data_IF_613144989710
#
_entry.id   IF_613144989710
#
_cell.length_a   1.000
_cell.length_b   1.000
_cell.length_c   1.000
_cell.angle_alpha   90.00
_cell.angle_beta   90.00
_cell.angle_gamma   90.00
#
_symmetry.space_group_name_H-M   'P 1'
#
loop_
_entity.id
_entity.type
_entity.pdbx_description
1 polymer ?
#
# COMPACT_ATOMS: atom_id res chain seq x y z
N UNK A 1 10.79 -7.30 -1.36
CA UNK A 1 11.33 -8.53 -2.35
C UNK A 1 12.77 -8.91 -1.86
N UNK A 2 13.16 -10.12 -1.66
CA UNK A 2 13.99 -10.94 -1.24
C UNK A 2 15.48 -10.62 -2.06
N UNK A 3 16.60 -10.96 -2.03
CA UNK A 3 17.98 -11.04 -2.59
C UNK A 3 17.91 -11.86 -3.98
N UNK A 4 17.38 -12.84 -3.25
CA UNK A 4 16.64 -14.44 -4.45
C UNK A 4 15.91 -13.37 -5.46
N UNK A 5 14.73 -13.15 -5.20
CA UNK A 5 13.70 -12.74 -5.72
C UNK A 5 14.39 -11.58 -6.77
N UNK A 6 15.14 -10.88 -6.54
CA UNK A 6 15.64 -9.22 -7.20
C UNK A 6 16.52 -10.12 -8.53
N UNK A 7 17.45 -11.31 -8.05
CA UNK A 7 18.49 -12.13 -9.19
C UNK A 7 17.40 -12.40 -9.91
N UNK A 8 16.66 -13.37 -9.64
CA UNK A 8 15.79 -14.04 -10.63
C UNK A 8 14.93 -12.84 -11.30
N UNK A 9 13.97 -11.65 -10.74
CA UNK A 9 13.98 -10.94 -11.67
C UNK A 9 14.54 -9.96 -12.79
N UNK A 10 15.77 -9.58 -12.51
CA UNK A 10 16.83 -9.48 -13.01
C UNK A 10 17.48 -10.08 -14.21
N UNK A 11 17.52 -11.56 -14.30
CA UNK A 11 17.55 -12.26 -15.21
C UNK A 11 16.46 -12.50 -15.94
N UNK A 12 15.26 -12.94 -15.41
CA UNK A 12 13.79 -12.87 -16.30
C UNK A 12 13.40 -11.85 -17.44
N UNK A 13 13.25 -11.27 -16.85
CA UNK A 13 12.77 -9.55 -17.31
C UNK A 13 13.26 -9.18 -18.75
N UNK A 14 14.65 -9.60 -19.04
CA UNK A 14 14.76 -8.92 -20.58
C UNK A 14 14.40 -10.01 -21.53
N UNK A 15 14.23 -10.86 -20.90
CA UNK A 15 13.44 -12.19 -21.97
C UNK A 15 12.00 -12.29 -21.83
N UNK A 16 11.12 -12.08 -20.84
CA UNK A 16 9.61 -11.63 -20.86
C UNK A 16 9.07 -10.42 -21.80
N UNK A 17 9.69 -8.97 -21.64
CA UNK A 17 9.86 -7.85 -22.12
C UNK A 17 10.33 -7.89 -23.71
N UNK A 18 10.89 -9.18 -24.23
CA UNK A 18 11.36 -9.02 -25.83
C UNK A 18 9.88 -10.08 -26.35
N UNK A 19 9.37 -10.64 -25.08
CA UNK A 19 8.11 -11.24 -25.34
C UNK A 19 6.95 -10.08 -25.53
N UNK A 20 6.99 -8.88 -25.22
CA UNK A 20 5.93 -7.90 -25.39
C UNK A 20 5.28 -8.29 -23.36
N UNK A 21 5.94 -8.99 -22.87
CA UNK A 21 5.20 -8.68 -21.13
C UNK A 21 5.79 -8.18 -20.42
N UNK A 22 5.63 -7.71 -19.35
CA UNK A 22 6.26 -6.96 -18.22
C UNK A 22 6.51 -7.98 -17.22
N UNK A 23 7.47 -7.89 -16.20
CA UNK A 23 7.62 -8.68 -14.66
C UNK A 23 6.43 -7.91 -13.61
N UNK A 24 5.73 -8.47 -13.37
CA UNK A 24 4.84 -7.68 -12.36
C UNK A 24 5.44 -7.93 -10.77
N UNK A 25 5.87 -9.09 -10.59
CA UNK A 25 6.36 -9.71 -8.95
C UNK A 25 7.06 -10.54 -9.23
N UNK A 26 7.81 -11.06 -8.72
CA UNK A 26 8.46 -12.72 -8.60
C UNK A 26 8.61 -12.71 -6.79
N UNK A 27 8.19 -14.39 -6.54
CA UNK A 27 8.19 -14.45 -5.06
C UNK A 27 8.46 -15.97 -5.03
N UNK A 28 9.26 -16.33 -4.30
CA UNK A 28 9.67 -17.51 -4.17
C UNK A 28 9.23 -17.65 -2.26
N UNK A 29 8.10 -19.00 -2.36
CA UNK A 29 7.75 -19.33 -0.86
C UNK A 29 7.21 -20.84 -1.31
N UNK A 30 7.01 -21.09 0.56
CA UNK A 30 6.57 -22.29 0.25
C UNK A 30 5.98 -22.38 0.36
N UNK A 31 4.42 -23.04 -0.87
CA UNK A 31 3.15 -23.16 -0.91
C UNK A 31 2.64 -24.79 -0.76
N UNK A 32 1.87 -25.08 0.27
CA UNK A 32 1.44 -26.62 0.59
C UNK A 32 2.64 -27.66 0.84
N UNK A 33 3.89 -26.96 1.37
CA UNK A 33 5.26 -27.63 1.61
C UNK A 33 6.32 -27.47 0.92
N UNK A 34 5.83 -27.30 -0.38
CA UNK A 34 6.91 -27.78 -1.65
C UNK A 34 7.63 -25.83 -2.28
N UNK A 35 8.49 -25.94 -2.04
CA UNK A 35 9.17 -24.48 -2.67
C UNK A 35 8.56 -24.26 -4.58
N UNK A 36 8.38 -22.76 -4.48
CA UNK A 36 7.54 -22.16 -5.53
C UNK A 36 8.47 -21.07 -6.05
N UNK A 37 8.30 -20.99 -7.24
CA UNK A 37 9.31 -20.03 -7.57
C UNK A 37 7.52 -19.58 -8.65
N UNK A 38 7.01 -18.28 -8.14
CA UNK A 38 6.09 -17.38 -8.98
C UNK A 38 6.49 -16.57 -9.55
N UNK A 39 6.35 -16.32 -10.95
CA UNK A 39 6.47 -15.35 -11.68
C UNK A 39 5.25 -14.77 -12.17
N UNK A 40 4.74 -13.28 -11.77
CA UNK A 40 4.09 -12.95 -12.02
C UNK A 40 3.96 -12.05 -13.13
N UNK A 41 3.05 -11.99 -14.47
CA UNK A 41 3.19 -10.99 -15.35
C UNK A 41 2.01 -10.47 -15.82
N UNK A 42 2.42 -9.26 -16.83
CA UNK A 42 1.08 -8.66 -17.23
C UNK A 42 1.54 -8.06 -18.19
N UNK A 43 0.21 -7.54 -18.89
CA UNK A 43 0.72 -6.94 -20.25
C UNK A 43 0.11 -5.28 -20.75
N UNK A 44 0.50 -4.24 -21.38
CA UNK A 44 -0.26 -2.87 -21.48
C UNK A 44 -1.17 -3.51 -22.27
N UNK A 45 -1.73 -4.35 -22.44
CA UNK A 45 -2.90 -4.33 -23.90
C UNK A 45 -3.69 -5.56 -23.39
N UNK A 46 -4.62 -5.65 -22.69
CA UNK A 46 -5.27 -7.05 -22.73
C UNK A 46 -5.36 -7.54 -21.78
N UNK A 47 -5.84 -8.72 -21.48
CA UNK A 47 -5.49 -9.44 -20.51
C UNK A 47 -4.27 -10.99 -20.73
N UNK A 48 -3.54 -11.42 -19.51
CA UNK A 48 -3.05 -12.86 -19.85
C UNK A 48 -3.61 -13.71 -19.63
N UNK A 49 -3.82 -14.80 -20.53
CA UNK A 49 -4.27 -15.94 -20.85
C UNK A 49 -3.62 -16.93 -20.61
N UNK A 50 -3.69 -18.29 -20.49
CA UNK A 50 -3.08 -19.38 -20.44
C UNK A 50 -1.43 -19.62 -21.03
N UNK A 51 -2.29 -19.63 -23.09
CA UNK A 51 -0.64 -19.57 -23.98
C UNK A 51 0.37 -18.34 -23.32
N UNK A 52 -0.43 -17.08 -22.87
CA UNK A 52 0.93 -16.47 -22.48
C UNK A 52 1.71 -16.84 -21.68
N UNK A 53 1.22 -17.28 -20.47
CA UNK A 53 1.54 -18.01 -19.55
C UNK A 53 2.80 -19.09 -19.90
N UNK A 54 2.07 -20.36 -20.83
CA UNK A 54 3.11 -21.12 -20.89
C UNK A 54 3.91 -20.57 -21.78
N UNK A 55 3.93 -19.78 -23.16
CA UNK A 55 4.77 -18.81 -24.03
C UNK A 55 6.30 -18.42 -23.13
N UNK A 56 5.75 -17.69 -22.14
CA UNK A 56 6.58 -16.70 -21.05
C UNK A 56 7.20 -18.51 -20.18
N UNK A 57 7.01 -19.35 -19.46
CA UNK A 57 7.15 -20.36 -18.69
C UNK A 57 8.22 -21.09 -19.61
N UNK A 58 8.17 -21.51 -21.22
CA UNK A 58 9.45 -22.14 -22.19
C UNK A 58 10.01 -21.35 -21.98
N UNK A 59 10.16 -20.09 -22.56
CA UNK A 59 11.16 -19.37 -22.90
C UNK A 59 12.36 -18.73 -21.29
N UNK A 60 11.47 -18.81 -20.15
CA UNK A 60 12.61 -18.52 -18.97
C UNK A 60 13.35 -19.85 -18.42
N UNK A 61 12.35 -20.89 -18.32
CA UNK A 61 13.33 -22.50 -17.92
C UNK A 61 14.28 -22.47 -17.88
N UNK A 62 15.09 -22.56 -19.37
CA UNK A 62 15.95 -23.22 -19.88
C UNK A 62 17.14 -21.98 -19.07
N UNK A 63 17.34 -20.71 -19.09
CA UNK A 63 17.67 -19.61 -18.20
C UNK A 63 17.91 -19.95 -17.28
N UNK A 64 16.66 -20.33 -16.12
CA UNK A 64 16.64 -20.59 -14.35
C UNK A 64 17.15 -21.67 -14.77
N UNK A 65 17.30 -22.80 -15.13
CA UNK A 65 17.91 -23.87 -15.13
C UNK A 65 19.41 -23.65 -15.42
N UNK A 66 20.03 -22.92 -16.37
CA UNK A 66 21.51 -22.77 -16.54
C UNK A 66 22.36 -21.97 -15.01
N UNK A 67 21.09 -20.54 -14.81
CA UNK A 67 22.04 -19.76 -13.70
C UNK A 67 21.91 -20.49 -12.23
N UNK A 68 20.76 -21.84 -12.13
CA UNK A 68 20.91 -22.33 -10.79
C UNK A 68 21.00 -21.67 -9.72
N UNK A 69 20.05 -20.32 -9.43
CA UNK A 69 19.51 -19.73 -8.49
C UNK A 69 19.01 -20.31 -7.21
N UNK A 70 18.28 -21.56 -7.18
CA UNK A 70 17.84 -21.89 -6.11
C UNK A 70 18.28 -23.62 -6.39
N UNK A 71 19.20 -24.09 -5.37
CA UNK A 71 19.86 -24.90 -5.14
C UNK A 71 18.82 -26.42 -4.90
N UNK A 72 17.40 -26.27 -3.69
CA UNK A 72 16.25 -27.39 -3.79
C UNK A 72 15.81 -26.86 -4.94
N UNK A 73 14.73 -28.17 -5.26
CA UNK A 73 13.95 -28.99 -5.90
C UNK A 73 13.02 -27.50 -5.78
N UNK A 74 11.76 -26.88 -6.73
CA UNK A 74 11.19 -25.86 -6.66
C UNK A 74 10.28 -26.13 -8.05
N UNK A 75 9.29 -25.72 -7.84
CA UNK A 75 8.30 -25.55 -8.46
C UNK A 75 7.97 -24.39 -9.54
N UNK A 76 7.86 -24.35 -10.47
CA UNK A 76 7.75 -22.84 -11.33
C UNK A 76 6.71 -22.71 -11.72
N UNK A 77 5.90 -21.21 -11.26
CA UNK A 77 4.87 -21.12 -11.69
C UNK A 77 4.70 -19.98 -12.53
N UNK A 78 4.37 -19.67 -13.40
CA UNK A 78 4.15 -18.39 -14.63
C UNK A 78 2.59 -18.12 -14.56
N UNK A 79 2.43 -16.96 -14.38
CA UNK A 79 0.78 -16.78 -13.95
C UNK A 79 0.22 -15.28 -14.02
N UNK A 80 -1.03 -14.53 -14.40
CA UNK A 80 -1.40 -13.34 -14.49
C UNK A 80 -1.43 -12.58 -13.18
N UNK A 81 -1.22 -12.10 -12.35
CA UNK A 81 -1.30 -11.01 -11.16
C UNK A 81 -2.70 -11.17 -11.16
N UNK A 82 -3.76 -11.31 -11.90
CA UNK A 82 -5.38 -11.30 -11.41
C UNK A 82 -5.44 -10.13 -10.90
N UNK A 83 -7.19 -10.59 -10.65
CA UNK A 83 -7.58 -9.23 -10.45
C UNK A 83 -7.23 -8.17 -9.32
N UNK A 84 -6.89 -9.09 -8.20
CA UNK A 84 -6.61 -8.86 -6.60
C UNK A 84 -4.95 -9.08 -6.90
N UNK A 85 -4.21 -7.62 -7.12
CA UNK A 85 -3.20 -7.60 -7.56
C UNK A 85 -2.32 -7.55 -6.15
N UNK A 86 -1.14 -8.23 -5.94
CA UNK A 86 -0.49 -7.96 -4.24
C UNK A 86 0.47 -7.06 -4.80
N UNK A 87 0.54 -5.79 -3.98
CA UNK A 87 1.82 -4.56 -3.69
C UNK A 87 2.53 -4.90 -2.84
N UNK A 88 4.27 -4.49 -3.21
CA UNK A 88 5.14 -4.42 -1.98
C UNK A 88 6.07 -3.88 -2.37
N UNK A 89 6.05 -3.10 -3.72
CA UNK A 89 7.43 -2.47 -3.98
C UNK A 89 6.58 -0.94 -4.70
N UNK A 90 7.40 0.23 -4.84
CA UNK A 90 7.15 1.49 -4.85
C UNK A 90 6.25 1.89 -6.47
N UNK A 91 6.52 0.61 -7.35
CA UNK A 91 6.52 0.96 -8.77
C UNK A 91 5.17 0.60 -9.07
N UNK A 92 4.49 -1.23 -7.97
CA UNK A 92 3.09 -1.48 -7.89
C UNK A 92 2.48 -0.68 -7.26
N UNK A 93 2.64 0.14 -6.04
CA UNK A 93 1.98 1.98 -5.50
C UNK A 93 1.96 2.64 -6.68
N UNK A 94 2.70 3.13 -7.66
CA UNK A 94 2.67 4.00 -8.48
C UNK A 94 1.63 4.04 -9.70
N UNK A 95 1.39 2.76 -10.01
CA UNK A 95 0.55 1.96 -10.68
C UNK A 95 -1.00 1.67 -10.07
N UNK A 96 -1.31 1.17 -8.87
CA UNK A 96 -2.36 1.42 -7.97
C UNK A 96 -2.88 2.55 -7.00
N UNK A 97 -1.85 3.99 -8.03
CA UNK A 97 -2.81 4.91 -7.48
C UNK A 97 -4.42 5.07 -7.87
N UNK A 98 -5.29 5.88 -7.40
CA UNK A 98 -6.74 5.83 -7.78
C UNK A 98 -7.42 4.31 -7.60
N UNK A 99 -6.38 3.24 -7.31
CA UNK A 99 -7.31 2.20 -7.08
C UNK A 99 -7.67 2.24 -5.70
N UNK A 100 -8.82 0.90 -5.32
CA UNK A 100 -9.15 0.42 -4.16
C UNK A 100 -8.62 -0.67 -3.98
N UNK A 101 -7.46 -0.27 -2.69
CA UNK A 101 -6.64 -1.07 -1.91
C UNK A 101 -7.04 -1.67 -0.52
N UNK A 102 -6.68 -2.84 -0.51
CA UNK A 102 -6.92 -3.47 1.18
C UNK A 102 -5.43 -4.00 1.85
N UNK A 103 -5.31 -3.02 3.04
CA UNK A 103 -4.05 -2.79 3.72
C UNK A 103 -4.30 -3.74 5.17
N UNK A 104 -3.48 -4.48 5.28
CA UNK A 104 -3.36 -5.31 6.85
C UNK A 104 -2.03 -4.76 7.46
N UNK A 105 -2.42 -4.74 8.94
CA UNK A 105 -0.85 -4.04 9.68
C UNK A 105 -0.59 -5.14 10.52
N UNK A 106 0.61 -4.52 10.93
CA UNK A 106 1.43 -5.30 11.90
C UNK A 106 0.84 -4.73 13.45
N UNK A 107 0.32 -3.44 13.56
CA UNK A 107 -0.37 -3.20 14.75
C UNK A 107 -1.57 -2.21 13.95
N UNK A 108 -2.36 -2.31 15.12
CA UNK A 108 -3.39 -1.26 15.18
C UNK A 108 -2.96 0.20 15.17
N UNK A 109 -3.53 0.94 13.73
CA UNK A 109 -3.01 2.47 13.82
C UNK A 109 -4.23 3.13 15.00
N UNK A 110 -3.56 4.01 15.60
CA UNK A 110 -4.44 4.67 16.68
C UNK A 110 -5.67 5.47 15.97
N UNK A 111 -6.88 4.86 16.40
CA UNK A 111 -8.19 5.70 15.78
C UNK A 111 -8.80 4.49 15.05
N UNK A 112 -7.81 3.54 14.63
CA UNK A 112 -8.78 2.09 14.09
C UNK A 112 -9.00 0.66 14.99
N UNK A 113 -10.08 0.69 14.87
CA UNK A 113 -10.19 -0.74 16.08
C UNK A 113 -9.75 -2.21 15.06
N UNK A 114 -9.64 -2.07 14.19
CA UNK A 114 -8.95 -2.83 12.74
C UNK A 114 -7.68 -3.02 12.43
N UNK A 115 -7.05 -4.48 12.35
CA UNK A 115 -5.76 -4.27 11.33
C UNK A 115 -5.97 -4.21 10.00
N UNK A 116 -7.62 -4.11 9.46
CA UNK A 116 -7.21 -4.32 8.06
C UNK A 116 -8.62 -2.86 7.66
N UNK A 117 -7.95 -2.24 7.01
CA UNK A 117 -8.37 -0.79 5.95
C UNK A 117 -8.07 -1.34 4.56
N UNK A 118 -9.44 -0.89 3.98
CA UNK A 118 -10.10 -0.64 2.95
C UNK A 118 -10.05 0.85 2.54
N UNK A 119 -9.39 1.25 1.37
CA UNK A 119 -9.76 2.99 0.92
C UNK A 119 -9.13 2.76 -0.36
N UNK A 120 -9.24 3.95 -1.15
CA UNK A 120 -8.70 4.30 -2.11
C UNK A 120 -7.11 5.02 -2.19
N UNK A 121 -6.42 4.53 -2.36
CA UNK A 121 -5.13 4.92 -2.71
C UNK A 121 -4.98 5.95 -3.38
N UNK A 122 -4.54 7.43 -2.23
CA UNK A 122 -4.43 8.53 -3.30
C UNK A 122 -2.97 9.25 -3.46
N UNK A 123 -2.12 8.68 -2.62
CA UNK A 123 -0.74 9.06 -2.78
C UNK A 123 -0.26 8.33 -2.18
N UNK A 124 1.74 8.08 -2.04
CA UNK A 124 2.15 8.18 -1.25
C UNK A 124 3.70 8.45 -1.38
N UNK A 125 4.83 8.19 -0.41
CA UNK A 125 5.57 8.81 0.02
C UNK A 125 6.82 8.06 0.04
N UNK A 126 7.96 7.87 0.53
CA UNK A 126 8.94 7.29 1.21
C UNK A 126 8.47 6.34 2.47
N UNK A 127 7.76 7.06 3.44
CA UNK A 127 7.73 6.45 4.79
C UNK A 127 6.14 5.88 4.91
N UNK A 128 5.16 6.86 4.04
CA UNK A 128 3.80 6.35 4.21
C UNK A 128 2.82 5.97 2.65
N UNK A 129 1.72 6.10 3.16
CA UNK A 129 0.66 5.85 2.17
C UNK A 129 -0.35 6.65 2.51
N UNK A 130 -1.14 7.56 1.83
CA UNK A 130 -2.22 8.06 1.89
C UNK A 130 -3.66 7.54 1.46
N UNK A 131 -4.77 6.99 1.81
CA UNK A 131 -5.88 6.35 1.83
C UNK A 131 -7.44 7.18 2.23
N UNK A 132 -7.94 7.55 1.18
CA UNK A 132 -8.85 8.06 1.45
C UNK A 132 -10.06 6.60 1.51
N UNK A 133 -10.48 6.67 2.74
CA UNK A 133 -11.43 5.89 3.20
C UNK A 133 -13.30 6.37 3.02
N UNK A 134 -13.62 5.22 2.22
CA UNK A 134 -15.47 5.22 2.17
C UNK A 134 -16.08 5.45 2.77
N UNK A 135 -17.13 6.35 3.43
CA UNK A 135 -18.05 6.63 4.86
C UNK A 135 -18.85 5.41 5.18
N UNK A 136 -18.08 4.32 5.80
CA UNK A 136 -19.23 3.30 5.76
C UNK A 136 -19.37 3.53 7.86
N UNK A 137 -20.51 4.10 7.80
CA UNK A 137 -21.24 4.61 8.94
C UNK A 137 -21.01 4.27 10.59
N UNK A 138 -19.86 2.98 10.58
CA UNK A 138 -19.39 2.58 11.96
C UNK A 138 -17.87 2.99 11.92
N UNK A 139 -16.92 3.08 10.52
CA UNK A 139 -16.04 3.91 10.22
C UNK A 139 -15.63 5.32 11.07
N UNK A 140 -17.13 5.96 11.00
CA UNK A 140 -16.72 7.57 11.20
C UNK A 140 -16.66 8.03 12.42
N UNK A 141 -17.27 7.15 13.04
CA UNK A 141 -17.87 7.31 14.62
C UNK A 141 -16.31 7.59 15.33
N UNK A 142 -15.12 6.30 14.78
CA UNK A 142 -14.11 6.22 15.47
C UNK A 142 -12.91 7.07 15.06
N UNK A 143 -12.90 7.70 13.71
CA UNK A 143 -11.87 8.36 13.18
C UNK A 143 -12.62 9.97 13.54
N UNK A 144 -13.68 10.35 13.67
CA UNK A 144 -13.87 11.44 14.78
C UNK A 144 -13.86 11.80 15.92
N UNK A 145 -13.56 10.68 17.10
CA UNK A 145 -13.05 10.57 18.39
C UNK A 145 -11.62 10.54 18.32
N UNK A 146 -10.84 9.96 17.03
CA UNK A 146 -9.55 10.24 17.39
C UNK A 146 -9.05 11.40 16.81
N UNK A 147 -9.53 12.08 15.73
CA UNK A 147 -9.05 13.39 15.55
C UNK A 147 -9.51 14.53 16.55
N UNK A 148 -10.41 14.54 17.52
CA UNK A 148 -10.59 14.78 18.51
C UNK A 148 -9.97 14.99 19.84
N UNK A 149 -9.57 13.40 20.14
CA UNK A 149 -8.72 13.34 21.06
C UNK A 149 -7.01 13.66 20.71
N UNK A 150 -6.47 13.40 19.60
CA UNK A 150 -5.14 14.32 19.06
C UNK A 150 -5.21 15.83 19.10
N UNK A 151 -6.12 16.61 18.44
CA UNK A 151 -6.47 17.90 18.86
C UNK A 151 -6.47 18.31 20.23
N UNK A 152 -7.13 17.46 21.35
CA UNK A 152 -7.45 18.00 22.58
C UNK A 152 -5.93 17.51 23.49
N UNK A 153 -5.26 16.82 22.57
CA UNK A 153 -3.62 16.09 23.23
C UNK A 153 -2.89 17.81 22.64
N UNK A 154 -2.74 18.30 21.83
CA UNK A 154 -1.93 18.98 21.01
C UNK A 154 -2.46 20.71 21.81
N UNK A 155 -3.52 20.65 21.97
CA UNK A 155 -4.38 21.73 22.82
C UNK A 155 -3.79 21.60 24.36
N UNK A 156 -3.41 20.59 25.14
CA UNK A 156 -3.24 20.54 26.10
C UNK A 156 -1.32 20.62 26.36
N UNK A 157 -1.17 20.51 25.77
CA UNK A 157 0.77 20.33 25.79
C UNK A 157 0.92 21.78 25.11
N UNK A 158 0.02 22.74 24.21
CA UNK A 158 0.54 24.29 23.88
C UNK A 158 -0.29 24.63 25.10
N UNK A 159 -1.29 24.54 25.74
CA UNK A 159 -1.66 25.35 27.05
C UNK A 159 0.18 25.13 27.93
N UNK A 160 0.32 24.19 28.48
CA UNK A 160 1.05 23.39 29.45
C UNK A 160 1.82 24.00 28.98
N UNK A 161 3.04 24.47 27.86
CA UNK A 161 3.81 25.39 27.36
C UNK A 161 3.32 26.57 27.78
N UNK A 162 2.30 27.04 27.12
CA UNK A 162 2.55 29.04 27.29
C UNK A 162 2.23 28.90 28.84
N UNK A 163 1.66 28.48 29.76
CA UNK A 163 1.69 28.68 31.17
C UNK A 163 3.24 28.34 32.22
N UNK A 164 4.21 27.87 31.73
CA UNK A 164 5.39 27.82 31.95
C UNK A 164 5.99 29.47 31.81
N UNK A 165 5.84 30.21 30.82
CA UNK A 165 6.23 31.30 30.29
C UNK A 165 5.85 32.40 30.65
N UNK A 166 4.21 32.83 31.10
CA UNK A 166 3.31 33.58 30.99
C UNK A 166 3.23 34.19 32.95
N UNK A 167 4.27 34.85 33.47
CA UNK A 167 4.19 35.75 34.36
C UNK A 167 4.36 37.11 33.43
N UNK A 168 3.53 38.01 33.47
CA UNK A 168 3.84 39.80 33.46
C UNK A 168 3.02 40.12 32.37
N UNK A 169 1.61 40.45 32.95
CA UNK A 169 1.66 42.01 32.10
C UNK A 169 0.12 41.79 31.05
N UNK A 170 -0.93 42.17 31.37
CA UNK A 170 -1.58 43.12 31.02
C UNK A 170 -2.50 42.59 29.58
N UNK A 171 -3.62 43.14 29.92
CA UNK A 171 -4.95 43.25 28.96
C UNK A 171 -4.78 44.22 27.88
N UNK A 172 -5.41 43.59 26.62
CA UNK A 172 -6.29 44.45 25.41
C UNK A 172 -7.46 43.68 25.15
N UNK A 173 -8.60 43.92 25.72
CA UNK A 173 -10.28 43.67 24.97
C UNK A 173 -9.87 44.29 23.39
N UNK A 174 -10.09 43.45 22.65
CA UNK A 174 -10.72 43.97 21.69
C UNK A 174 -11.49 42.82 20.45
N UNK A 175 -13.02 42.99 20.15
CA UNK A 175 -13.95 42.23 19.67
C UNK A 175 -13.42 42.42 18.30
N UNK A 176 -13.29 41.45 17.66
CA UNK A 176 -13.96 41.05 16.05
C UNK A 176 -14.53 39.97 15.29
N UNK A 177 -15.59 40.14 16.00
CA UNK A 177 -16.50 39.15 14.79
C UNK A 177 -15.86 38.65 13.47
N UNK A 178 -15.39 37.78 12.99
CA UNK A 178 -15.58 37.91 11.47
C UNK A 178 -16.28 36.48 11.71
N UNK A 179 -16.99 36.51 10.32
CA UNK A 179 -17.56 35.56 9.58
C UNK A 179 -17.02 34.52 9.42
N UNK A 180 -17.19 33.33 9.95
CA UNK A 180 -17.01 32.18 9.05
C UNK A 180 -17.67 31.83 8.20
N UNK A 181 -17.84 31.85 7.31
CA UNK A 181 -18.62 31.50 5.65
C UNK A 181 -18.04 30.02 5.76
N UNK A 182 -19.13 29.23 6.06
CA UNK A 182 -19.49 28.14 5.76
C UNK A 182 -18.82 27.29 4.45
N UNK A 183 -18.14 27.52 4.02
CA UNK A 183 -17.06 26.75 3.07
C UNK A 183 -17.51 24.96 3.36
N UNK A 184 -18.91 24.66 2.42
CA UNK A 184 -18.97 23.08 2.48
C UNK A 184 -17.36 22.27 2.42
N UNK A 185 -17.24 21.88 3.56
CA UNK A 185 -16.20 21.13 4.10
C UNK A 185 -16.32 19.62 3.12
N UNK A 186 -16.11 19.20 2.15
CA UNK A 186 -15.99 17.50 1.84
C UNK A 186 -14.73 17.24 3.31
N UNK A 187 -15.39 16.13 4.20
CA UNK A 187 -14.65 15.94 5.47
C UNK A 187 -13.91 15.27 5.04
N UNK A 188 -12.07 15.50 4.76
CA UNK A 188 -11.32 14.91 4.40
C UNK A 188 -11.48 13.49 5.34
N UNK A 189 -11.69 12.74 4.37
CA UNK A 189 -11.59 11.22 5.15
C UNK A 189 -10.19 10.22 4.96
N UNK A 190 -9.49 11.13 4.65
CA UNK A 190 -7.94 10.15 4.55
C UNK A 190 -6.88 9.62 5.61
N UNK A 191 -6.41 8.87 5.47
CA UNK A 191 -5.82 8.37 6.79
C UNK A 191 -4.36 7.61 6.01
N UNK A 192 -3.32 8.29 6.99
CA UNK A 192 -1.88 8.06 7.04
C UNK A 192 -1.68 6.72 7.13
N UNK A 193 -1.18 6.06 6.62
CA UNK A 193 -0.41 4.87 7.30
C UNK A 193 1.07 4.57 6.75
N UNK A 194 2.09 4.66 7.86
CA UNK A 194 3.35 3.88 7.84
C UNK A 194 3.56 2.63 6.83
N UNK A 195 4.13 2.96 6.08
CA UNK A 195 5.00 1.60 5.09
C UNK A 195 5.19 0.26 5.72
N UNK A 196 6.08 0.87 7.09
CA UNK A 196 6.84 -0.31 7.78
C UNK A 196 5.71 -0.80 8.85
N UNK A 197 4.76 -0.01 9.26
CA UNK A 197 3.50 -1.06 9.61
C UNK A 197 2.81 -2.19 8.76
N UNK A 198 2.43 -1.77 7.14
CA UNK A 198 1.91 -2.31 6.60
C UNK A 198 2.88 -4.20 6.32
N UNK A 199 1.78 -5.30 6.93
CA UNK A 199 2.04 -6.37 6.56
C UNK A 199 1.71 -7.07 5.25
N UNK A 200 0.54 -6.47 4.92
CA UNK A 200 0.32 -6.75 3.23
C UNK A 200 -0.79 -5.84 2.75
N UNK A 201 -0.30 -5.79 1.21
CA UNK A 201 -1.16 -4.73 0.96
C UNK A 201 -1.87 -5.50 -0.66
N UNK A 202 -2.98 -5.56 -0.81
CA UNK A 202 -3.29 -6.07 -2.45
C UNK A 202 -4.59 -4.26 -2.87
N UNK A 203 -4.91 -4.71 -4.37
CA UNK A 203 -5.60 -4.31 -5.01
C UNK A 203 -7.05 -4.90 -4.28
N UNK A 204 -8.23 -4.07 -4.53
CA UNK A 204 -9.80 -5.01 -4.15
C UNK A 204 -10.49 -4.82 -5.45
N UNK A 205 -11.15 -5.60 -6.27
CA UNK A 205 -12.09 -5.85 -7.23
C UNK A 205 -13.49 -5.48 -6.30
N UNK A 206 -14.25 -4.56 -6.75
CA UNK A 206 -15.70 -4.12 -6.51
C UNK A 206 -16.36 -5.24 -7.47
N UNK A 207 -17.63 -5.85 -7.48
CA UNK A 207 -18.29 -6.63 -8.57
C UNK A 207 -19.71 -5.43 -8.41
#
# INVERSE_FOLDING_TARGET
MTSLEKKVREAVEPIINKLSYEVYDVIYEKVDGENCLQIFIDKNDGYIDINDCEKVNDAITDLLDEKDFIKNEYNLEVSSTGLERRIRDDTQLKKAIGEKVKVNLYKKQEGLEQKEIIGTLENFDEENITLKIEDNKKGRKNLIRSKIKSKKEIVSKKVKSINKNAINNEIIENNNKANLETDSNEEDNTIIIEKANISKMQTVFDF
#
